data_IF_867411398428
#
_entry.id   IF_867411398428
#
_cell.length_a   1.000
_cell.length_b   1.000
_cell.length_c   1.000
_cell.angle_alpha   90.00
_cell.angle_beta   90.00
_cell.angle_gamma   90.00
#
_symmetry.space_group_name_H-M   'P 1'
#
loop_
_entity.id
_entity.type
_entity.pdbx_description
1 polymer ?
#
# COMPACT_ATOMS: atom_id res chain seq x y z
N UNK A 1 4.07 -9.92 -44.16
CA UNK A 1 4.63 -8.92 -42.86
C UNK A 1 3.80 -9.82 -41.70
N UNK A 2 4.34 -10.10 -40.95
CA UNK A 2 3.42 -10.91 -39.37
C UNK A 2 3.78 -10.00 -38.42
N UNK A 3 2.33 -9.29 -38.13
CA UNK A 3 2.23 -8.32 -37.51
C UNK A 3 2.55 -9.19 -35.96
N UNK A 4 3.57 -9.16 -35.49
CA UNK A 4 4.32 -9.65 -33.86
C UNK A 4 3.23 -8.21 -32.64
N UNK A 5 2.09 -8.62 -32.93
CA UNK A 5 1.14 -8.05 -31.57
C UNK A 5 2.36 -8.02 -30.68
N UNK A 6 2.98 -6.86 -30.43
CA UNK A 6 3.92 -6.91 -28.91
C UNK A 6 2.83 -6.41 -27.82
N UNK A 7 1.75 -7.47 -27.82
CA UNK A 7 1.25 -7.27 -26.06
C UNK A 7 2.36 -7.35 -25.54
N UNK A 8 2.16 -5.73 -25.00
CA UNK A 8 3.40 -4.84 -23.97
C UNK A 8 3.88 -6.35 -22.90
N UNK A 9 4.76 -6.92 -22.78
CA UNK A 9 5.39 -7.32 -21.37
C UNK A 9 5.42 -5.82 -20.34
N UNK A 10 4.23 -5.06 -20.62
CA UNK A 10 4.59 -3.77 -19.36
C UNK A 10 3.17 -4.76 -18.39
N UNK A 11 4.16 -4.96 -17.35
CA UNK A 11 3.84 -5.63 -15.91
C UNK A 11 3.31 -4.46 -15.25
N UNK A 12 2.44 -4.49 -15.51
CA UNK A 12 1.47 -3.44 -14.65
C UNK A 12 2.43 -3.01 -13.21
N UNK A 13 2.54 -1.97 -13.26
CA UNK A 13 3.36 -1.80 -12.02
C UNK A 13 2.91 -1.38 -10.96
N UNK A 14 2.38 -2.11 -9.87
CA UNK A 14 1.88 -1.83 -8.82
C UNK A 14 2.27 -0.69 -8.12
N UNK A 15 2.01 0.48 -7.87
CA UNK A 15 2.93 1.82 -7.06
C UNK A 15 3.01 1.23 -5.30
N UNK A 16 3.86 2.00 -4.81
CA UNK A 16 4.55 1.69 -4.12
C UNK A 16 3.87 2.07 -2.79
N UNK A 17 3.54 1.52 -1.85
CA UNK A 17 2.72 1.93 -0.36
C UNK A 17 3.48 2.44 0.54
N UNK A 18 2.63 3.90 0.32
CA UNK A 18 3.83 4.81 1.33
C UNK A 18 2.66 5.59 1.72
N UNK A 19 2.70 7.05 2.47
CA UNK A 19 1.92 7.66 3.05
C UNK A 19 1.30 8.40 1.99
N UNK A 20 1.72 8.90 0.94
CA UNK A 20 0.93 9.51 -0.23
C UNK A 20 0.21 8.41 -1.30
N UNK A 21 0.64 7.34 -1.43
CA UNK A 21 -0.45 6.43 -2.07
C UNK A 21 -1.40 5.52 -1.41
N UNK A 22 -1.05 5.38 -0.18
CA UNK A 22 -2.08 4.80 0.87
C UNK A 22 -3.29 6.44 1.16
N UNK A 23 -2.96 7.16 1.22
CA UNK A 23 -4.20 8.36 1.34
C UNK A 23 -5.29 8.45 0.71
N UNK A 24 -6.65 8.54 1.45
CA UNK A 24 -7.90 8.07 0.37
C UNK A 24 -8.05 8.37 -1.21
N UNK A 25 -7.66 9.68 -1.25
CA UNK A 25 -8.17 9.85 -2.65
C UNK A 25 -6.66 9.32 -3.63
N UNK A 26 -5.80 9.55 -2.79
CA UNK A 26 -4.57 8.36 -3.96
C UNK A 26 -4.66 6.96 -4.02
N UNK A 27 -5.35 6.29 -3.01
CA UNK A 27 -5.70 4.98 -3.05
C UNK A 27 -6.67 4.46 -4.04
N UNK A 28 -7.87 5.11 -4.05
CA UNK A 28 -8.22 4.78 -4.89
C UNK A 28 -8.48 5.30 -6.50
N UNK A 29 -7.61 6.24 -6.61
CA UNK A 29 -7.13 6.30 -7.64
C UNK A 29 -5.88 5.38 -8.48
N UNK A 30 -4.97 4.86 -7.91
CA UNK A 30 -4.42 3.82 -7.74
C UNK A 30 -5.02 2.42 -8.10
N UNK A 31 -6.23 2.25 -7.21
CA UNK A 31 -7.13 0.99 -7.68
C UNK A 31 -7.35 1.10 -9.50
N UNK A 32 -8.33 2.51 -9.32
CA UNK A 32 -9.18 2.49 -10.70
C UNK A 32 -8.07 2.28 -11.97
N UNK A 33 -6.75 2.53 -11.81
CA UNK A 33 -5.29 2.66 -12.86
C UNK A 33 -4.93 1.20 -12.94
N UNK A 34 -5.22 0.14 -12.02
CA UNK A 34 -4.23 -1.14 -12.35
C UNK A 34 -5.66 -1.97 -12.43
N UNK A 35 -5.68 -2.53 -13.83
CA UNK A 35 -6.41 -3.65 -13.90
C UNK A 35 -5.98 -5.19 -13.62
N UNK A 36 -5.31 -5.32 -13.36
CA UNK A 36 -5.02 -6.39 -12.41
C UNK A 36 -5.86 -6.56 -10.91
N UNK A 37 -6.51 -7.49 -10.81
CA UNK A 37 -7.22 -7.75 -9.40
C UNK A 37 -6.24 -8.44 -8.33
N UNK A 38 -5.32 -9.34 -8.82
CA UNK A 38 -4.32 -9.67 -8.45
C UNK A 38 -3.52 -8.26 -7.36
N UNK A 39 -3.32 -7.52 -8.14
CA UNK A 39 -2.40 -6.22 -7.56
C UNK A 39 -3.25 -4.74 -6.95
N UNK A 40 -4.58 -5.26 -7.24
CA UNK A 40 -5.60 -4.15 -6.16
C UNK A 40 -5.54 -4.94 -4.86
N UNK A 41 -5.29 -6.34 -5.32
CA UNK A 41 -5.88 -7.10 -3.71
C UNK A 41 -4.22 -6.65 -3.17
N UNK A 42 -3.54 -7.23 -3.62
CA UNK A 42 -1.63 -6.95 -3.21
C UNK A 42 -1.57 -5.30 -2.41
N UNK A 43 -2.02 -4.40 -3.60
CA UNK A 43 -1.52 -3.09 -3.11
C UNK A 43 -2.63 -2.53 -1.86
N UNK A 44 -3.84 -3.51 -1.72
CA UNK A 44 -4.65 -2.94 -0.56
C UNK A 44 -3.85 -3.72 0.80
N UNK A 45 -3.81 -5.02 0.61
CA UNK A 45 -2.98 -5.40 1.81
C UNK A 45 -2.02 -4.75 2.33
N UNK A 46 -1.11 -4.39 1.64
CA UNK A 46 0.64 -4.11 1.88
C UNK A 46 0.31 -2.16 2.52
N UNK A 47 -0.79 -1.39 1.88
CA UNK A 47 -1.63 -0.65 2.51
C UNK A 47 -2.03 -0.61 3.78
N UNK A 48 -2.70 -1.33 3.93
CA UNK A 48 -3.22 -1.58 5.24
C UNK A 48 -2.17 -2.15 6.42
N UNK A 49 -1.02 -3.04 5.70
CA UNK A 49 0.47 -3.12 6.58
C UNK A 49 1.48 -1.98 6.94
N UNK A 50 1.37 -1.08 5.75
CA UNK A 50 1.79 0.58 6.16
C UNK A 50 1.23 1.25 7.05
N UNK A 51 -0.41 1.36 7.06
CA UNK A 51 -0.81 2.04 8.05
C UNK A 51 -0.63 1.04 9.77
N UNK A 52 -0.79 -0.15 9.95
CA UNK A 52 -0.02 -0.69 10.82
C UNK A 52 0.91 -0.51 11.43
N UNK A 53 1.98 -0.29 10.86
CA UNK A 53 2.91 -0.15 10.86
C UNK A 53 3.54 1.17 11.84
N UNK A 54 2.73 2.31 10.63
CA UNK A 54 2.54 3.50 11.05
C UNK A 54 2.27 3.60 12.48
N UNK A 55 1.32 3.10 12.84
CA UNK A 55 0.01 3.40 14.13
C UNK A 55 1.29 2.48 15.76
N UNK A 56 2.03 1.49 15.35
CA UNK A 56 2.61 0.55 16.22
C UNK A 56 4.36 1.53 15.98
N UNK A 57 4.63 2.40 15.53
CA UNK A 57 5.77 3.42 15.34
C UNK A 57 5.13 4.81 16.52
N UNK A 58 3.78 4.84 16.58
CA UNK A 58 3.23 6.02 16.84
C UNK A 58 2.85 5.13 18.61
N UNK A 59 3.39 4.43 18.65
CA UNK A 59 3.15 3.87 20.39
C UNK A 59 4.12 4.42 21.17
N UNK A 60 3.47 5.05 21.97
CA UNK A 60 5.01 5.83 22.67
C UNK A 60 4.87 4.74 23.98
N UNK A 61 6.12 4.99 24.53
CA UNK A 61 6.01 4.12 25.63
C UNK A 61 5.77 4.88 26.95
N UNK A 62 4.72 5.24 27.54
CA UNK A 62 3.90 5.48 29.27
C UNK A 62 4.73 4.71 30.25
N UNK A 63 5.48 5.33 30.69
CA UNK A 63 6.25 4.46 32.20
C UNK A 63 4.77 4.13 32.45
N UNK A 64 5.06 3.55 33.69
CA UNK A 64 4.14 2.75 34.61
C UNK A 64 4.38 3.91 35.35
N UNK A 65 2.84 4.69 36.22
CA UNK A 65 3.34 5.42 37.54
C UNK A 65 4.16 4.80 38.38
N UNK A 66 5.13 5.75 39.31
CA UNK A 66 5.76 5.17 40.04
C UNK A 66 5.68 4.32 41.38
N UNK A 67 5.78 3.45 41.10
CA UNK A 67 4.71 2.63 42.67
C UNK A 67 5.64 2.99 44.11
N UNK A 68 3.97 3.03 44.77
CA UNK A 68 4.15 4.22 45.82
C UNK A 68 4.70 2.83 47.47
N UNK A 69 4.44 1.73 47.44
CA UNK A 69 5.00 1.06 48.43
C UNK A 69 6.41 0.85 49.27
#
# INVERSE_FOLDING_TARGET
ATLLLLAGCEQERMPEPNAATCAPDAFQAALNEMRSEANREAFTEECRAFQKAKQMRQWEFKPSPKDDY
#
